data_IF_399509963516
#
_entry.id   IF_399509963516
#
_cell.length_a   1.000
_cell.length_b   1.000
_cell.length_c   1.000
_cell.angle_alpha   90.00
_cell.angle_beta   90.00
_cell.angle_gamma   90.00
#
_symmetry.space_group_name_H-M   'P 1'
#
loop_
_entity.id
_entity.type
_entity.pdbx_description
1 polymer ?
#
# COMPACT_ATOMS: atom_id res chain seq x y z
N UNK A 1 -35.99 23.06 19.17
CA UNK A 1 -35.52 21.83 19.52
C UNK A 1 -34.92 21.33 17.52
N UNK A 2 -34.03 22.48 16.90
CA UNK A 2 -33.40 22.05 15.72
C UNK A 2 -32.38 21.55 16.20
N UNK A 3 -31.37 22.49 16.81
CA UNK A 3 -29.85 22.23 17.00
C UNK A 3 -29.40 20.92 17.63
N UNK A 4 -29.85 20.74 18.36
CA UNK A 4 -29.94 19.42 18.92
C UNK A 4 -29.85 18.40 18.20
N UNK A 5 -30.23 18.45 17.15
CA UNK A 5 -30.62 17.38 15.69
C UNK A 5 -29.97 17.65 15.13
N UNK A 6 -29.10 18.63 14.88
CA UNK A 6 -28.50 18.94 13.60
C UNK A 6 -26.98 18.49 14.00
N UNK A 7 -26.32 18.92 15.86
CA UNK A 7 -25.90 18.18 16.15
C UNK A 7 -25.60 16.70 16.34
N UNK A 8 -26.55 15.87 16.76
CA UNK A 8 -26.54 14.86 16.63
C UNK A 8 -26.12 13.65 15.08
N UNK A 9 -26.76 14.78 14.13
CA UNK A 9 -26.34 14.25 12.69
C UNK A 9 -25.45 14.51 12.08
N UNK A 10 -24.37 15.53 12.70
CA UNK A 10 -23.45 15.78 12.17
C UNK A 10 -22.36 15.12 12.40
N UNK A 11 -22.80 14.38 13.94
CA UNK A 11 -21.84 13.35 14.84
C UNK A 11 -22.02 11.51 14.58
N UNK A 12 -23.28 12.08 13.72
CA UNK A 12 -23.22 10.28 13.07
C UNK A 12 -22.64 10.88 11.68
N UNK A 13 -22.69 12.17 11.08
CA UNK A 13 -22.25 11.84 10.23
C UNK A 13 -20.45 11.48 9.86
N UNK A 14 -20.16 12.47 11.26
CA UNK A 14 -18.72 12.32 11.14
C UNK A 14 -18.10 10.64 11.75
N UNK A 15 -18.82 10.24 12.63
CA UNK A 15 -18.91 8.92 12.59
C UNK A 15 -18.53 7.62 11.82
N UNK A 16 -19.35 8.12 10.75
CA UNK A 16 -19.31 7.00 9.55
C UNK A 16 -18.41 7.40 8.29
N UNK A 17 -17.99 9.07 8.33
CA UNK A 17 -16.63 8.95 7.45
C UNK A 17 -15.75 8.58 8.16
N UNK A 18 -15.37 8.51 9.62
CA UNK A 18 -13.99 7.84 10.28
C UNK A 18 -14.15 6.32 10.12
N UNK A 19 -15.62 6.14 10.03
CA UNK A 19 -16.02 4.44 9.83
C UNK A 19 -15.48 3.64 8.80
N UNK A 20 -15.97 5.20 7.70
CA UNK A 20 -15.56 3.95 6.08
C UNK A 20 -14.18 4.68 5.95
N UNK A 21 -12.86 5.56 6.49
CA UNK A 21 -11.98 5.81 6.66
C UNK A 21 -11.06 4.24 6.90
N UNK A 22 -11.50 4.55 8.17
CA UNK A 22 -11.15 2.68 9.12
C UNK A 22 -11.55 1.98 8.34
N UNK A 23 -12.42 1.59 7.56
CA UNK A 23 -12.79 -0.16 6.89
C UNK A 23 -11.71 0.55 5.32
N UNK A 24 -11.67 1.60 5.25
CA UNK A 24 -11.10 1.69 3.54
C UNK A 24 -9.30 1.39 3.53
N UNK A 25 -9.21 1.84 5.30
CA UNK A 25 -7.76 1.19 5.63
C UNK A 25 -7.79 0.00 6.11
N UNK A 26 -8.20 -0.76 6.70
CA UNK A 26 -8.67 -2.33 6.64
C UNK A 26 -8.86 -2.97 5.52
N UNK A 27 -9.52 -2.71 4.31
CA UNK A 27 -9.37 -2.96 3.36
C UNK A 27 -8.20 -2.83 2.31
N UNK A 28 -7.58 -1.32 2.44
CA UNK A 28 -6.09 -1.39 1.94
C UNK A 28 -4.93 -1.67 2.14
N UNK A 29 -4.87 -1.96 3.50
CA UNK A 29 -3.86 -2.54 4.52
C UNK A 29 -4.08 -3.94 4.07
N UNK A 30 -5.15 -4.47 3.77
CA UNK A 30 -5.12 -6.46 3.85
C UNK A 30 -4.18 -6.33 2.60
N UNK A 31 -3.56 -7.17 2.92
CA UNK A 31 -2.84 -8.03 1.52
C UNK A 31 -3.32 -7.91 0.57
N UNK A 32 -3.18 -7.36 -0.98
CA UNK A 32 -4.06 -7.61 -1.77
C UNK A 32 -3.65 -9.14 -2.44
N UNK A 33 -5.00 -9.72 -2.81
CA UNK A 33 -4.75 -11.13 -3.07
C UNK A 33 -3.98 -11.22 -4.08
N UNK A 34 -3.70 -9.99 -4.82
CA UNK A 34 -2.61 -10.21 -6.29
C UNK A 34 -1.27 -10.37 -5.36
N UNK A 35 -0.47 -9.36 -4.46
CA UNK A 35 0.46 -9.80 -3.46
C UNK A 35 0.85 -10.92 -2.64
N UNK A 36 -0.52 -11.49 -2.23
CA UNK A 36 -0.16 -12.75 -1.27
C UNK A 36 0.00 -14.05 -2.26
N UNK A 37 -0.98 -13.85 -3.67
CA UNK A 37 -0.66 -14.91 -5.02
C UNK A 37 0.77 -14.67 -5.63
N UNK A 38 1.35 -13.64 -5.45
CA UNK A 38 3.01 -13.52 -6.24
C UNK A 38 3.59 -14.33 -5.14
N UNK A 39 3.77 -13.85 -4.03
CA UNK A 39 4.70 -14.20 -3.09
C UNK A 39 4.64 -15.78 -2.69
N UNK A 40 2.94 -16.65 -3.07
CA UNK A 40 2.87 -17.65 -2.73
C UNK A 40 3.16 -18.38 -4.37
N UNK A 41 3.07 -17.82 -5.31
CA UNK A 41 3.79 -18.58 -6.55
C UNK A 41 5.83 -18.51 -6.27
N UNK A 42 6.01 -17.57 -6.14
CA UNK A 42 6.96 -17.40 -5.72
C UNK A 42 7.96 -18.54 -4.89
N UNK A 43 7.18 -19.04 -3.99
CA UNK A 43 8.03 -19.94 -2.87
C UNK A 43 6.97 -20.99 -3.10
N UNK A 44 5.81 -21.06 -3.90
CA UNK A 44 5.15 -22.57 -4.18
C UNK A 44 5.26 -23.27 -5.30
N UNK A 45 5.57 -22.59 -6.16
CA UNK A 45 5.99 -23.31 -8.06
C UNK A 45 6.96 -23.01 -8.25
N UNK A 46 8.07 -22.14 -7.96
CA UNK A 46 9.34 -21.78 -8.48
C UNK A 46 9.97 -22.72 -7.70
N UNK A 47 10.49 -24.08 -8.38
CA UNK A 47 11.64 -25.08 -7.58
C UNK A 47 13.31 -24.05 -7.74
N UNK A 48 13.39 -23.59 -6.58
CA UNK A 48 13.89 -22.53 -6.21
C UNK A 48 15.82 -23.01 -5.89
N UNK A 49 17.03 -22.80 -5.92
CA UNK A 49 18.14 -23.31 -5.40
C UNK A 49 18.31 -22.63 -4.10
N UNK A 50 18.68 -23.47 -3.19
CA UNK A 50 19.33 -23.45 -1.84
C UNK A 50 20.33 -21.74 -2.03
N UNK A 51 21.08 -21.39 -2.90
CA UNK A 51 21.52 -19.69 -3.32
C UNK A 51 20.79 -19.29 -4.20
N UNK A 52 19.55 -19.61 -4.91
CA UNK A 52 18.63 -18.26 -5.00
C UNK A 52 17.96 -17.68 -3.73
N UNK A 53 17.47 -18.74 -2.70
CA UNK A 53 16.64 -18.61 -1.70
C UNK A 53 17.36 -17.86 -0.72
N UNK A 54 18.67 -17.88 -0.26
CA UNK A 54 19.75 -16.90 0.24
C UNK A 54 19.47 -15.49 -0.28
N UNK A 55 19.43 -15.20 -1.88
CA UNK A 55 19.48 -14.18 -2.37
C UNK A 55 18.23 -13.46 -2.20
N UNK A 56 16.82 -14.47 -2.43
CA UNK A 56 15.62 -13.75 -2.64
C UNK A 56 15.52 -13.51 -1.07
N UNK A 57 15.70 -13.87 0.61
CA UNK A 57 15.98 -13.83 1.84
C UNK A 57 16.45 -12.01 2.06
N UNK A 58 17.88 -12.43 1.24
CA UNK A 58 18.17 -10.44 1.93
C UNK A 58 17.31 -9.14 0.62
N UNK A 59 16.61 -9.90 -0.65
CA UNK A 59 15.96 -8.66 -1.33
C UNK A 59 14.89 -8.62 -0.56
N UNK A 60 13.93 -9.44 0.06
CA UNK A 60 12.65 -9.57 0.99
C UNK A 60 13.04 -8.58 2.08
N UNK A 61 14.51 -8.94 2.88
CA UNK A 61 14.50 -8.02 4.28
C UNK A 61 15.11 -6.67 3.73
N UNK A 62 15.75 -6.28 2.71
CA UNK A 62 15.39 -4.65 1.91
C UNK A 62 14.41 -4.43 1.90
N UNK A 63 13.31 -5.20 0.97
CA UNK A 63 12.13 -4.41 0.67
C UNK A 63 11.26 -4.09 2.09
N UNK A 64 11.10 -5.17 2.98
CA UNK A 64 10.46 -4.99 4.12
C UNK A 64 10.78 -3.65 5.11
N UNK A 65 11.79 -3.59 5.10
CA UNK A 65 12.44 -2.60 5.98
C UNK A 65 11.81 -0.92 5.05
N UNK A 66 12.34 -1.17 3.85
CA UNK A 66 11.85 0.31 2.93
C UNK A 66 10.26 0.70 3.13
N UNK A 67 9.83 -0.80 2.97
CA UNK A 67 8.35 -0.71 3.06
C UNK A 67 7.66 -0.10 4.23
N UNK A 68 8.09 -0.43 5.57
CA UNK A 68 7.75 -0.19 6.82
C UNK A 68 8.30 1.29 7.07
N UNK A 69 9.49 1.94 6.29
CA UNK A 69 10.08 3.22 6.36
C UNK A 69 8.88 4.11 5.50
N UNK A 70 8.36 3.58 4.62
CA UNK A 70 7.48 4.47 3.56
C UNK A 70 5.78 4.28 4.64
N UNK A 71 5.42 2.87 5.31
CA UNK A 71 4.28 2.59 5.69
C UNK A 71 4.19 4.30 7.04
N UNK A 72 5.68 3.73 7.90
CA UNK A 72 5.62 5.40 8.97
C UNK A 72 5.44 6.96 8.09
N UNK A 73 5.98 6.80 7.21
CA UNK A 73 5.92 8.36 6.30
C UNK A 73 4.21 8.61 6.21
N UNK A 74 3.55 7.65 5.74
CA UNK A 74 2.64 7.49 5.42
C UNK A 74 1.10 7.99 6.70
N UNK A 75 1.96 7.25 7.40
CA UNK A 75 1.29 7.14 8.98
C UNK A 75 1.18 9.21 9.48
N UNK A 76 2.34 9.18 9.46
CA UNK A 76 3.08 11.01 9.83
C UNK A 76 2.14 11.93 8.94
N UNK A 77 2.24 11.53 7.76
CA UNK A 77 1.43 12.31 6.40
C UNK A 77 0.02 12.68 6.79
N UNK A 78 -0.45 11.37 7.27
CA UNK A 78 -1.72 11.26 7.80
C UNK A 78 -2.05 12.29 9.04
N UNK A 79 -1.29 11.99 10.38
CA UNK A 79 -1.45 12.81 11.07
C UNK A 79 -1.44 14.69 11.34
N UNK A 80 -0.55 14.67 9.89
CA UNK A 80 -0.05 16.51 9.63
C UNK A 80 -1.68 16.68 8.82
N UNK A 81 -1.86 16.01 8.13
CA UNK A 81 -3.23 15.98 7.45
C UNK A 81 -4.71 16.93 8.52
N UNK A 82 -4.37 15.37 9.19
CA UNK A 82 -5.52 15.88 10.54
C UNK A 82 -5.68 17.36 11.48
N UNK A 83 -4.17 17.70 11.77
CA UNK A 83 -3.98 19.31 12.37
C UNK A 83 -4.33 20.09 11.06
N UNK A 84 -4.07 20.06 9.70
CA UNK A 84 -4.21 20.87 9.19
C UNK A 84 -5.87 21.52 8.70
N UNK A 85 -6.86 20.10 9.34
CA UNK A 85 -8.02 20.07 8.48
C UNK A 85 -8.72 20.80 10.12
N UNK A 86 -7.73 20.30 11.20
CA UNK A 86 -8.50 20.87 12.53
C UNK A 86 -8.01 22.57 12.62
N UNK A 87 -7.18 22.55 11.86
CA UNK A 87 -6.65 24.29 11.71
C UNK A 87 -7.33 25.31 10.64
N UNK A 88 -7.51 24.72 9.33
CA UNK A 88 -8.03 25.35 8.42
C UNK A 88 -9.89 25.10 8.20
N UNK A 89 -10.59 24.59 8.84
CA UNK A 89 -12.14 24.10 8.63
C UNK A 89 -12.45 23.94 7.37
N UNK A 90 -11.43 23.94 6.53
CA UNK A 90 -11.68 24.12 4.95
C UNK A 90 -10.43 23.59 4.15
N UNK A 91 -10.48 23.47 2.71
CA UNK A 91 -9.84 22.95 1.63
C UNK A 91 -8.46 24.11 1.27
N UNK A 92 -8.12 24.30 2.63
CA UNK A 92 -6.63 25.35 2.56
C UNK A 92 -5.05 24.93 2.15
N UNK A 93 -4.22 25.74 1.91
CA UNK A 93 -3.07 25.30 1.78
C UNK A 93 -2.16 24.48 2.75
N UNK A 94 -2.79 24.08 3.63
CA UNK A 94 -2.04 23.27 4.87
C UNK A 94 -2.54 21.61 4.16
N UNK A 95 -4.11 21.88 3.75
CA UNK A 95 -4.36 20.76 3.58
C UNK A 95 -4.39 20.15 2.44
N UNK A 96 -4.06 20.97 1.48
CA UNK A 96 -3.30 21.11 -0.10
C UNK A 96 -2.14 20.05 0.30
N UNK A 97 -0.81 20.81 0.51
CA UNK A 97 0.44 20.05 0.86
C UNK A 97 0.21 18.76 1.54
N UNK A 98 -0.45 18.45 2.50
CA UNK A 98 -0.56 17.14 3.42
C UNK A 98 -0.84 16.23 2.65
N UNK A 99 -2.02 16.61 1.73
CA UNK A 99 -2.21 15.68 0.87
C UNK A 99 -1.72 15.42 -0.40
N UNK A 100 -0.71 16.36 -0.97
CA UNK A 100 0.15 16.16 -1.80
C UNK A 100 1.59 15.41 -1.20
N UNK A 101 2.08 15.65 -0.43
CA UNK A 101 2.62 14.95 0.31
C UNK A 101 2.28 13.41 0.85
N UNK A 102 1.23 12.92 1.10
CA UNK A 102 0.79 11.66 1.25
C UNK A 102 0.77 11.08 -0.44
N UNK A 103 0.58 11.70 -1.14
CA UNK A 103 0.66 10.91 -2.77
C UNK A 103 2.08 10.78 -3.21
N UNK A 104 3.05 11.91 -2.67
CA UNK A 104 4.23 11.58 -2.88
C UNK A 104 4.45 10.32 -2.44
N UNK A 105 4.59 9.69 -1.02
CA UNK A 105 4.93 8.34 -0.34
C UNK A 105 3.92 7.31 -1.11
N UNK A 106 2.90 7.52 -1.70
CA UNK A 106 2.36 6.56 -2.00
C UNK A 106 2.88 6.17 -3.05
N UNK A 107 3.28 7.31 -4.07
CA UNK A 107 3.89 7.35 -5.21
C UNK A 107 5.14 6.83 -5.47
N UNK A 108 5.82 6.73 -4.27
CA UNK A 108 7.47 5.76 -3.55
C UNK A 108 6.99 4.46 -3.10
N UNK A 109 6.04 4.31 -2.49
CA UNK A 109 5.96 3.29 -2.28
C UNK A 109 6.03 1.88 -3.39
N UNK A 110 4.98 2.41 -4.32
CA UNK A 110 4.94 2.08 -5.97
C UNK A 110 5.59 1.58 -6.47
N UNK A 111 6.38 2.50 -6.41
CA UNK A 111 8.33 2.15 -7.08
C UNK A 111 9.02 1.23 -6.59
N UNK A 112 8.85 0.88 -5.47
CA UNK A 112 9.95 0.63 -4.76
C UNK A 112 9.46 -1.14 -4.86
N UNK A 113 7.91 -1.13 -4.97
CA UNK A 113 7.19 -2.51 -4.95
C UNK A 113 7.75 -2.93 -6.20
N UNK A 114 7.27 -1.96 -7.30
CA UNK A 114 8.07 -2.52 -8.95
C UNK A 114 9.56 -3.06 -8.70
N UNK A 115 10.17 -2.16 -7.73
CA UNK A 115 11.76 -2.57 -8.58
C UNK A 115 12.16 -3.62 -7.35
N UNK A 116 11.52 -4.03 -6.31
CA UNK A 116 11.88 -5.37 -5.70
C UNK A 116 11.18 -6.58 -6.49
N UNK A 117 10.10 -6.34 -7.52
CA UNK A 117 9.61 -7.78 -7.86
C UNK A 117 10.90 -7.45 -9.19
N UNK A 118 11.20 -6.50 -10.00
CA UNK A 118 12.15 -6.94 -10.57
C UNK A 118 13.51 -7.59 -9.72
N UNK A 119 14.19 -6.83 -8.84
CA UNK A 119 15.15 -7.69 -7.98
C UNK A 119 14.87 -9.00 -7.56
N UNK A 120 13.73 -9.64 -7.84
CA UNK A 120 13.67 -11.18 -7.65
C UNK A 120 13.63 -11.84 -8.55
N UNK A 121 13.05 -11.26 -9.70
CA UNK A 121 13.10 -11.23 -11.47
C UNK A 121 14.97 -11.83 -11.60
N UNK A 122 15.40 -11.00 -11.28
CA UNK A 122 16.70 -11.07 -11.37
C UNK A 122 17.27 -12.02 -10.75
N UNK A 123 17.14 -12.33 -10.26
CA UNK A 123 17.51 -13.87 -9.77
C UNK A 123 17.43 -15.42 -9.98
N UNK A 124 16.04 -15.65 -10.66
CA UNK A 124 15.78 -16.52 -11.41
C UNK A 124 16.78 -16.62 -12.90
N UNK A 125 16.61 -18.05 -13.11
CA UNK A 125 16.70 -18.71 -14.19
C UNK A 125 15.94 -18.44 -15.72
N UNK A 126 15.80 -18.91 -16.59
CA UNK A 126 15.45 -17.85 -18.02
C UNK A 126 13.69 -18.85 -17.67
N UNK A 127 13.74 -20.15 -17.43
CA UNK A 127 12.55 -20.99 -17.24
C UNK A 127 11.52 -20.04 -16.34
N UNK A 128 12.51 -19.78 -14.62
CA UNK A 128 11.26 -19.43 -13.57
C UNK A 128 10.82 -18.09 -14.20
N UNK A 129 11.97 -17.32 -14.61
CA UNK A 129 11.86 -15.62 -14.84
C UNK A 129 10.37 -15.63 -15.99
N UNK A 130 9.79 -16.96 -16.95
CA UNK A 130 8.89 -16.44 -17.71
C UNK A 130 7.58 -16.67 -17.26
N UNK A 131 7.69 -18.51 -16.00
CA UNK A 131 6.67 -18.76 -14.99
C UNK A 131 6.19 -17.27 -13.90
N UNK A 132 7.03 -16.47 -13.45
CA UNK A 132 7.20 -15.67 -12.74
C UNK A 132 6.58 -14.36 -13.79
N UNK A 133 7.05 -13.76 -14.67
CA UNK A 133 6.42 -12.62 -15.52
C UNK A 133 5.32 -13.17 -15.93
N UNK A 134 4.56 -14.33 -15.83
CA UNK A 134 3.27 -14.54 -16.60
C UNK A 134 2.59 -14.11 -15.14
N UNK A 135 2.84 -14.84 -14.05
CA UNK A 135 2.02 -14.44 -12.96
C UNK A 135 1.81 -12.95 -12.71
N UNK A 136 2.72 -11.96 -12.79
CA UNK A 136 2.88 -11.00 -12.23
C UNK A 136 1.85 -9.89 -13.48
N UNK A 137 1.68 -10.32 -15.26
CA UNK A 137 0.62 -9.95 -15.54
C UNK A 137 -0.61 -10.41 -15.23
N UNK A 138 -0.98 -11.53 -15.10
CA UNK A 138 -1.99 -12.17 -14.80
C UNK A 138 -2.66 -11.05 -13.20
N UNK A 139 -1.52 -10.90 -12.56
CA UNK A 139 -2.13 -10.29 -10.89
C UNK A 139 -2.19 -8.74 -11.43
N UNK A 140 -1.60 -8.34 -12.74
CA UNK A 140 -1.48 -6.92 -13.05
C UNK A 140 -2.91 -6.61 -13.66
N UNK A 141 -3.55 -7.64 -14.16
CA UNK A 141 -4.78 -7.64 -15.17
C UNK A 141 -5.70 -8.80 -14.69
N UNK A 142 -5.77 -8.61 -13.58
CA UNK A 142 -6.92 -9.57 -12.48
C UNK A 142 -8.58 -8.75 -12.56
N UNK A 143 -8.01 -7.10 -12.33
CA UNK A 143 -9.27 -6.20 -12.46
C UNK A 143 -9.64 -6.14 -13.52
N UNK A 144 -8.76 -5.79 -14.57
CA UNK A 144 -9.41 -5.88 -16.16
C UNK A 144 -10.39 -6.46 -16.90
N UNK A 145 -11.14 -7.62 -16.35
CA UNK A 145 -11.84 -8.63 -17.22
C UNK A 145 -13.33 -8.86 -16.27
#
# INVERSE_FOLDING_TARGET
MPSRRLLLLGLIAFAAAIAGVFIGRLVADAPRASETELHALLHGQLDLTPEQEVKLERIEADFAGRRQALELEMRAANVRLAQAIEAEHGYGPRVTEAIDETHEVMGTLQKETLQHLFAMRGVLNPDQAEMFDKSVVKALTADAR
#
